data_IF_402108547377
#
_entry.id   IF_402108547377
#
_cell.length_a   1.000
_cell.length_b   1.000
_cell.length_c   1.000
_cell.angle_alpha   90.00
_cell.angle_beta   90.00
_cell.angle_gamma   90.00
#
_symmetry.space_group_name_H-M   'P 1'
#
loop_
_entity.id
_entity.type
_entity.pdbx_description
1 polymer ?
#
# COMPACT_ATOMS: atom_id res chain seq x y z
N UNK A 1 22.33 53.77 12.25
CA UNK A 1 23.29 52.86 13.30
C UNK A 1 22.25 52.00 13.34
N UNK A 2 22.75 50.44 13.01
CA UNK A 2 22.15 49.64 13.49
C UNK A 2 22.78 49.00 14.46
N UNK A 3 22.33 49.01 15.71
CA UNK A 3 22.84 48.67 17.30
C UNK A 3 23.49 47.12 16.64
N UNK A 4 24.41 46.81 17.89
CA UNK A 4 24.96 45.52 18.06
C UNK A 4 23.68 44.76 18.24
N UNK A 5 23.23 44.80 19.24
CA UNK A 5 22.16 44.30 19.87
C UNK A 5 21.20 44.30 18.81
N UNK A 6 20.73 44.40 17.69
CA UNK A 6 19.82 44.04 16.60
C UNK A 6 20.07 42.94 16.05
N UNK A 7 21.89 43.04 15.69
CA UNK A 7 22.18 42.18 14.47
C UNK A 7 22.26 40.27 15.49
N UNK A 8 22.74 40.87 17.32
CA UNK A 8 22.75 40.04 17.92
C UNK A 8 21.28 39.16 17.98
N UNK A 9 20.29 39.87 17.83
CA UNK A 9 18.80 39.43 18.33
C UNK A 9 18.85 38.36 16.70
N UNK A 10 18.83 39.27 15.85
CA UNK A 10 18.82 38.50 14.22
C UNK A 10 19.81 37.19 14.49
N UNK A 11 20.53 36.90 14.78
CA UNK A 11 21.51 36.03 14.33
C UNK A 11 21.27 35.10 15.23
N UNK A 12 20.45 35.10 16.92
CA UNK A 12 19.97 34.40 17.80
C UNK A 12 18.56 33.68 17.01
N UNK A 13 17.82 34.25 16.50
CA UNK A 13 16.73 33.69 15.92
C UNK A 13 17.22 33.26 14.66
N UNK A 14 17.90 33.27 13.67
CA UNK A 14 18.32 32.61 12.82
C UNK A 14 19.19 30.94 13.03
N UNK A 15 19.66 31.42 14.29
CA UNK A 15 20.26 29.89 15.25
C UNK A 15 19.29 29.27 15.24
N UNK A 16 18.62 29.81 15.99
CA UNK A 16 17.07 28.50 16.88
C UNK A 16 16.10 28.06 16.02
N UNK A 17 15.85 28.58 14.66
CA UNK A 17 15.41 28.42 13.38
C UNK A 17 16.22 27.12 12.14
N UNK A 18 17.36 27.35 12.42
CA UNK A 18 18.61 26.67 11.93
C UNK A 18 18.03 25.60 12.48
N UNK A 19 19.00 25.39 14.18
CA UNK A 19 18.36 23.90 15.26
C UNK A 19 17.27 23.41 14.90
N UNK A 20 16.02 24.22 14.95
CA UNK A 20 15.00 23.51 14.82
C UNK A 20 14.51 22.78 13.29
N UNK A 21 14.93 23.34 12.61
CA UNK A 21 15.23 22.77 11.07
C UNK A 21 15.59 21.64 10.91
N UNK A 22 16.79 21.56 12.02
CA UNK A 22 18.15 20.26 11.69
C UNK A 22 17.16 19.47 12.95
N UNK A 23 16.96 19.71 13.78
CA UNK A 23 16.50 19.05 14.90
C UNK A 23 15.20 17.84 13.77
N UNK A 24 13.94 18.21 13.71
CA UNK A 24 13.25 18.20 12.98
C UNK A 24 13.59 17.67 11.47
N UNK A 25 14.55 17.49 10.69
CA UNK A 25 15.49 16.59 9.56
C UNK A 25 15.72 15.62 10.41
N UNK A 26 16.42 15.75 11.88
CA UNK A 26 17.06 14.77 12.45
C UNK A 26 16.10 13.24 13.21
N UNK A 27 14.78 14.02 13.62
CA UNK A 27 13.68 12.93 13.59
C UNK A 27 12.87 12.91 12.70
N UNK A 28 13.25 13.22 11.46
CA UNK A 28 12.41 12.46 10.04
C UNK A 28 13.33 11.85 9.49
N UNK A 29 14.72 11.50 9.95
CA UNK A 29 15.32 10.23 8.99
C UNK A 29 14.46 9.27 9.59
N UNK A 30 13.97 8.78 8.23
CA UNK A 30 13.54 7.76 7.53
C UNK A 30 13.66 6.61 7.63
N UNK A 31 13.85 5.35 8.22
CA UNK A 31 14.61 4.44 7.81
C UNK A 31 14.18 3.86 6.55
N UNK A 32 15.28 3.69 5.67
CA UNK A 32 14.61 2.72 4.37
C UNK A 32 13.85 2.10 4.46
N UNK A 33 12.87 2.22 3.60
CA UNK A 33 11.70 1.43 3.43
C UNK A 33 11.61 -0.34 2.89
N UNK A 34 12.89 -0.55 2.60
CA UNK A 34 13.24 -2.21 2.73
C UNK A 34 13.28 -2.46 4.38
N UNK A 35 13.84 -1.90 4.93
CA UNK A 35 13.98 -2.17 6.07
C UNK A 35 13.04 -2.33 7.05
N UNK A 36 12.33 -1.11 7.05
CA UNK A 36 10.94 -0.54 7.77
C UNK A 36 9.81 -2.00 6.85
N UNK A 37 9.75 -2.40 6.19
CA UNK A 37 8.94 -3.28 5.56
C UNK A 37 8.99 -4.37 5.77
N UNK A 38 10.43 -4.87 5.79
CA UNK A 38 10.83 -6.27 6.77
C UNK A 38 10.19 -6.45 7.79
N UNK A 39 9.96 -6.05 8.67
CA UNK A 39 9.48 -6.17 9.88
C UNK A 39 7.92 -6.24 9.96
N UNK A 40 7.26 -5.79 8.46
CA UNK A 40 5.96 -6.55 8.76
C UNK A 40 6.18 -8.08 7.62
N UNK A 41 6.68 -8.18 6.83
CA UNK A 41 7.06 -9.64 6.66
C UNK A 41 7.63 -10.42 7.39
N UNK A 42 8.28 -10.24 9.13
CA UNK A 42 8.68 -11.21 9.66
C UNK A 42 7.66 -11.48 10.45
N UNK A 43 6.64 -10.34 10.91
CA UNK A 43 4.75 -10.68 11.32
C UNK A 43 4.59 -11.67 10.64
N UNK A 44 4.72 -11.93 9.11
CA UNK A 44 3.62 -12.90 8.50
C UNK A 44 4.40 -14.19 8.37
N UNK A 45 5.69 -14.07 9.13
CA UNK A 45 6.67 -15.32 9.23
C UNK A 45 6.11 -15.96 10.53
N UNK A 46 6.02 -15.33 11.28
CA UNK A 46 5.59 -15.51 12.62
C UNK A 46 3.76 -16.02 12.68
N UNK A 47 3.14 -15.10 11.84
CA UNK A 47 1.94 -15.84 11.84
C UNK A 47 1.59 -16.63 11.19
N UNK A 48 2.60 -17.38 10.33
CA UNK A 48 2.45 -18.63 9.43
C UNK A 48 2.85 -19.71 10.18
N UNK A 49 3.66 -19.51 11.63
CA UNK A 49 3.70 -20.50 12.39
C UNK A 49 2.51 -21.63 13.36
N UNK A 50 1.49 -20.33 13.05
CA UNK A 50 0.51 -20.87 14.41
C UNK A 50 -0.57 -20.83 12.79
N UNK A 51 -1.78 -22.15 13.33
CA UNK A 51 -2.77 -22.12 12.79
C UNK A 51 -3.77 -20.91 11.87
N UNK A 52 -4.70 -21.11 11.46
CA UNK A 52 -5.48 -20.26 10.54
C UNK A 52 -6.50 -19.14 11.50
N UNK A 53 -7.34 -19.91 12.49
CA UNK A 53 -8.14 -20.00 13.19
C UNK A 53 -7.25 -19.08 14.62
N UNK A 54 -6.14 -19.24 14.75
CA UNK A 54 -5.51 -18.87 16.07
C UNK A 54 -5.70 -17.59 16.41
N UNK A 55 -5.84 -17.30 17.57
CA UNK A 55 -5.68 -15.97 17.96
C UNK A 55 -4.21 -15.24 18.30
N UNK A 56 -3.01 -15.76 17.75
CA UNK A 56 -2.15 -15.77 17.63
C UNK A 56 -1.57 -15.05 16.69
N UNK A 57 -1.87 -16.18 15.20
CA UNK A 57 -1.65 -15.88 13.84
C UNK A 57 -2.84 -14.42 13.49
N UNK A 58 -4.18 -14.02 14.70
CA UNK A 58 -4.75 -12.71 14.41
C UNK A 58 -4.06 -11.63 14.91
N UNK A 59 -2.65 -11.73 16.31
CA UNK A 59 -1.94 -10.42 16.16
C UNK A 59 -1.12 -10.26 16.10
N UNK A 60 -0.80 -11.27 15.20
CA UNK A 60 0.27 -11.06 14.19
C UNK A 60 0.08 -10.08 12.99
N UNK A 61 -1.50 -10.50 12.43
CA UNK A 61 -2.06 -9.37 11.28
C UNK A 61 -2.22 -8.18 11.71
N UNK A 62 -2.95 -8.10 13.07
CA UNK A 62 -3.50 -7.09 13.79
C UNK A 62 -2.01 -5.55 14.13
N UNK A 63 -0.76 -6.46 14.34
CA UNK A 63 0.52 -6.03 14.84
C UNK A 63 1.18 -5.34 13.19
N UNK A 64 1.10 -6.15 11.84
CA UNK A 64 1.13 -6.20 10.91
C UNK A 64 0.26 -4.67 10.21
N UNK A 65 -0.99 -5.05 10.29
CA UNK A 65 -1.38 -3.94 9.57
C UNK A 65 -1.49 -2.58 10.48
N UNK A 66 -1.58 -2.23 12.20
CA UNK A 66 -0.88 -1.16 12.41
C UNK A 66 0.18 -0.49 12.11
N UNK A 67 1.32 -1.46 11.73
CA UNK A 67 2.28 -1.08 11.14
C UNK A 67 2.25 -0.56 9.53
N UNK A 68 1.83 -1.07 8.92
CA UNK A 68 1.41 -0.71 7.61
C UNK A 68 0.90 0.50 7.52
N UNK A 69 -0.03 0.89 8.34
CA UNK A 69 -0.66 2.44 8.38
C UNK A 69 -0.06 3.16 9.37
N UNK A 70 0.77 3.14 10.14
CA UNK A 70 2.00 4.23 9.86
C UNK A 70 3.12 3.77 8.92
N UNK A 71 3.29 2.88 8.09
CA UNK A 71 4.39 3.44 6.86
C UNK A 71 3.57 4.27 5.96
N UNK A 72 1.86 3.76 5.58
CA UNK A 72 1.74 4.55 4.33
C UNK A 72 1.33 6.47 5.29
N UNK A 73 1.50 6.86 6.13
CA UNK A 73 1.90 8.30 6.93
C UNK A 73 3.43 8.67 6.27
N UNK A 74 4.66 7.74 6.11
CA UNK A 74 5.50 8.56 6.68
C UNK A 74 6.23 7.82 4.87
N UNK A 75 5.87 6.81 4.06
CA UNK A 75 6.51 6.71 2.84
C UNK A 75 5.89 6.78 1.79
N UNK A 76 5.87 8.40 1.05
CA UNK A 76 4.92 8.60 0.04
C UNK A 76 5.40 8.09 -1.66
N UNK A 77 6.89 7.38 -1.87
CA UNK A 77 6.54 7.23 -2.69
C UNK A 77 5.71 5.89 -3.49
N UNK A 78 5.29 6.28 -4.93
CA UNK A 78 4.34 5.80 -5.49
C UNK A 78 4.73 4.13 -5.10
N UNK A 79 5.64 3.89 -5.02
CA UNK A 79 5.96 2.07 -5.58
C UNK A 79 6.06 1.43 -4.04
N UNK A 80 6.44 2.33 -3.06
CA UNK A 80 6.41 2.27 -1.64
C UNK A 80 4.92 2.08 -1.30
N UNK A 81 3.63 2.89 -1.84
CA UNK A 81 2.02 3.09 -1.44
C UNK A 81 1.63 1.99 -2.39
N UNK A 82 1.98 1.42 -3.34
CA UNK A 82 1.74 0.63 -4.06
C UNK A 82 1.75 -0.97 -3.36
N UNK A 83 3.46 -0.60 -3.10
CA UNK A 83 3.07 -2.14 -1.99
C UNK A 83 2.56 -2.24 -0.15
N UNK A 84 2.27 -0.84 0.65
CA UNK A 84 1.52 -0.82 1.41
C UNK A 84 0.42 -1.72 1.49
N UNK A 85 -0.54 -0.26 0.28
CA UNK A 85 -1.80 -0.61 0.29
C UNK A 85 -2.18 -2.36 -0.21
N UNK A 86 -1.28 -2.46 -0.87
CA UNK A 86 -1.29 -4.02 -1.28
C UNK A 86 -1.32 -5.16 -0.33
N UNK A 87 -0.41 -4.98 0.57
CA UNK A 87 -0.26 -5.65 1.96
C UNK A 87 -1.19 -4.94 2.79
N UNK A 88 -1.64 -4.31 3.43
CA UNK A 88 -3.41 -4.09 3.83
C UNK A 88 -4.03 -4.69 3.18
N UNK A 89 -4.80 -4.92 1.65
CA UNK A 89 -5.76 -5.69 1.42
C UNK A 89 -5.28 -7.15 1.76
N UNK A 90 -3.99 -7.58 1.54
CA UNK A 90 -3.86 -8.92 1.76
C UNK A 90 -3.90 -9.60 3.15
N UNK A 91 -3.75 -8.04 3.96
CA UNK A 91 -4.04 -8.91 5.63
C UNK A 91 -5.14 -8.37 6.02
N UNK A 92 -6.26 -7.82 5.30
CA UNK A 92 -7.51 -7.82 5.33
C UNK A 92 -8.21 -8.90 5.24
N UNK A 93 -7.70 -9.81 3.44
CA UNK A 93 -8.32 -11.42 3.71
C UNK A 93 -7.82 -11.95 4.73
N UNK A 94 -6.54 -12.03 4.99
CA UNK A 94 -5.74 -13.14 6.30
C UNK A 94 -6.76 -13.08 7.66
N UNK A 95 -7.75 -11.75 7.72
CA UNK A 95 -8.27 -11.48 9.14
C UNK A 95 -9.42 -11.72 8.41
N UNK A 96 -9.94 -12.21 7.17
CA UNK A 96 -11.56 -12.32 6.88
C UNK A 96 -12.27 -11.45 7.24
N UNK A 97 -11.76 -10.04 6.86
CA UNK A 97 -12.43 -8.86 6.65
C UNK A 97 -12.73 -8.20 4.84
N UNK A 98 -13.74 -9.17 4.77
CA UNK A 98 -13.84 -9.07 3.09
C UNK A 98 -14.24 -7.39 2.69
N UNK A 99 -14.69 -6.58 3.39
CA UNK A 99 -15.34 -5.44 3.17
C UNK A 99 -14.01 -4.64 3.61
N UNK A 100 -13.14 -4.49 4.33
CA UNK A 100 -12.00 -4.13 4.59
C UNK A 100 -11.08 -4.01 3.50
N UNK A 101 -10.81 -5.32 3.00
CA UNK A 101 -9.72 -5.62 1.77
C UNK A 101 -10.07 -5.24 0.05
N UNK A 102 -11.61 -5.32 0.00
CA UNK A 102 -12.49 -4.40 -0.70
C UNK A 102 -11.84 -3.05 -0.94
N UNK A 103 -12.04 -2.53 0.40
CA UNK A 103 -11.53 -0.85 0.44
C UNK A 103 -10.33 -0.89 -0.01
N UNK A 104 -9.76 -1.55 0.86
CA UNK A 104 -7.86 -1.30 0.32
C UNK A 104 -7.58 -1.41 -1.62
N UNK A 105 -8.24 -2.16 -1.97
CA UNK A 105 -7.96 -2.70 -3.39
C UNK A 105 -8.72 -1.19 -3.97
N UNK A 106 -10.08 -0.98 -3.49
CA UNK A 106 -10.34 0.36 -4.11
C UNK A 106 -9.58 1.49 -4.16
N UNK A 107 -9.20 1.94 -2.95
CA UNK A 107 -8.12 2.96 -2.49
C UNK A 107 -6.97 2.88 -3.49
N UNK A 108 -6.23 1.75 -3.49
CA UNK A 108 -5.26 1.55 -4.83
C UNK A 108 -5.42 2.38 -6.02
N UNK A 109 -6.57 1.39 -6.04
CA UNK A 109 -6.76 1.90 -8.08
C UNK A 109 -7.35 3.28 -7.95
N UNK A 110 -7.74 3.93 -6.77
CA UNK A 110 -8.26 5.25 -6.70
C UNK A 110 -6.67 5.79 -6.76
N UNK A 111 -5.73 5.47 -6.03
CA UNK A 111 -4.60 6.20 -5.37
C UNK A 111 -3.91 6.08 -7.27
N UNK A 112 -4.29 4.72 -7.94
CA UNK A 112 -3.26 4.79 -8.93
C UNK A 112 -3.63 4.07 -10.33
N UNK A 113 -4.61 4.23 -11.14
CA UNK A 113 -5.15 3.70 -11.47
C UNK A 113 -4.09 2.87 -13.07
N UNK A 114 -3.55 3.08 -12.85
CA UNK A 114 -2.27 3.02 -14.01
C UNK A 114 -1.67 1.32 -13.27
N UNK A 115 -1.89 1.21 -12.24
CA UNK A 115 -1.60 -0.14 -11.76
C UNK A 115 -2.43 -1.65 -12.33
N UNK A 116 -1.77 -2.08 -13.07
CA UNK A 116 -2.02 -3.31 -13.85
C UNK A 116 -2.41 -4.39 -12.38
N UNK A 117 -1.27 -4.30 -11.58
CA UNK A 117 -1.15 -5.70 -10.98
C UNK A 117 -2.18 -5.28 -9.49
N UNK A 118 -2.58 -4.35 -9.47
CA UNK A 118 -4.19 -4.15 -8.57
C UNK A 118 -5.49 -4.56 -9.02
N UNK A 119 -5.48 -4.53 -10.39
CA UNK A 119 -6.91 -5.16 -11.01
C UNK A 119 -6.84 -6.51 -11.04
N UNK A 120 -5.42 -7.31 -11.26
CA UNK A 120 -5.49 -8.63 -11.31
C UNK A 120 -5.55 -8.87 -9.94
N UNK A 121 -4.96 -8.29 -8.93
CA UNK A 121 -5.38 -8.90 -7.11
C UNK A 121 -7.06 -8.82 -7.10
N UNK A 122 -7.50 -7.34 -7.28
CA UNK A 122 -9.18 -7.20 -6.81
C UNK A 122 -10.11 -8.04 -8.06
N UNK A 123 -9.12 -8.38 -9.11
CA UNK A 123 -10.33 -9.26 -10.04
C UNK A 123 -10.32 -10.56 -8.88
N UNK A 124 -9.25 -11.30 -8.67
CA UNK A 124 -9.01 -12.50 -8.29
C UNK A 124 -9.70 -12.73 -6.79
N UNK A 125 -9.65 -11.35 -6.52
CA UNK A 125 -10.22 -11.59 -4.63
C UNK A 125 -12.08 -11.40 -4.88
N UNK A 126 -11.98 -10.79 -5.80
CA UNK A 126 -13.86 -10.85 -6.01
C UNK A 126 -14.03 -12.33 -6.66
N UNK A 127 -13.14 -12.83 -7.41
CA UNK A 127 -13.78 -14.05 -7.72
C UNK A 127 -13.74 -15.31 -6.69
N UNK A 128 -12.77 -15.39 -5.77
CA UNK A 128 -12.60 -16.14 -4.57
C UNK A 128 -13.69 -15.69 -3.75
N UNK A 129 -14.11 -14.70 -3.40
CA UNK A 129 -15.69 -13.92 -2.37
C UNK A 129 -16.77 -14.16 -2.99
N UNK A 130 -16.70 -14.75 -4.01
CA UNK A 130 -18.25 -15.22 -5.30
C UNK A 130 -18.58 -13.77 -6.05
N UNK A 131 -17.93 -12.88 -6.20
CA UNK A 131 -18.83 -11.64 -5.89
C UNK A 131 -18.06 -11.41 -7.91
N UNK A 132 -18.52 -12.72 -8.60
CA UNK A 132 -17.97 -12.52 -10.34
C UNK A 132 -18.48 -11.36 -11.04
N UNK A 133 -19.58 -11.02 -10.61
CA UNK A 133 -20.39 -9.72 -12.08
C UNK A 133 -19.37 -8.77 -11.58
N UNK A 134 -19.16 -8.25 -10.47
CA UNK A 134 -18.22 -7.42 -9.94
C UNK A 134 -16.67 -7.48 -10.39
N UNK A 135 -16.20 -8.68 -10.57
CA UNK A 135 -15.12 -8.56 -11.05
C UNK A 135 -15.06 -8.86 -12.80
N UNK A 136 -15.94 -8.88 -13.36
CA UNK A 136 -16.40 -8.68 -14.51
C UNK A 136 -16.60 -7.14 -14.76
N UNK A 137 -17.11 -6.59 -13.95
CA UNK A 137 -17.04 -4.76 -14.15
C UNK A 137 -16.02 -4.04 -14.45
N UNK A 138 -15.14 -4.75 -13.30
CA UNK A 138 -14.04 -4.66 -12.76
C UNK A 138 -13.21 -4.99 -14.38
N UNK A 139 -13.28 -5.83 -14.86
CA UNK A 139 -12.22 -6.33 -16.34
C UNK A 139 -12.87 -5.52 -17.06
N UNK A 140 -14.42 -5.22 -17.55
CA UNK A 140 -14.43 -4.10 -18.70
C UNK A 140 -13.74 -2.89 -18.37
N UNK A 141 -13.34 -1.98 -17.33
CA UNK A 141 -12.42 -0.88 -16.89
C UNK A 141 -11.06 -1.24 -17.30
N UNK A 142 -10.92 -2.70 -16.79
CA UNK A 142 -9.40 -2.86 -17.28
C UNK A 142 -8.94 -2.31 -18.90
N UNK A 143 -9.65 -3.17 -19.23
CA UNK A 143 -9.75 -3.63 -20.90
C UNK A 143 -9.97 -2.10 -21.70
N UNK A 144 -10.80 -0.98 -21.26
CA UNK A 144 -10.80 -0.10 -21.57
C UNK A 144 -9.79 0.71 -21.32
N UNK A 145 -8.57 0.71 -20.13
CA UNK A 145 -7.73 1.61 -19.80
C UNK A 145 -6.37 0.88 -20.59
N UNK A 146 -6.42 -0.67 -20.74
CA UNK A 146 -5.49 -1.25 -21.40
C UNK A 146 -5.49 -1.12 -22.77
N UNK A 147 -7.11 -0.93 -23.99
CA UNK A 147 -7.19 -0.65 -24.93
C UNK A 147 -6.53 1.31 -25.26
N UNK A 148 -6.55 1.82 -24.55
CA UNK A 148 -6.33 2.87 -24.14
C UNK A 148 -4.63 3.30 -23.75
N UNK A 149 -3.93 2.34 -23.52
CA UNK A 149 -2.39 2.08 -23.37
C UNK A 149 -1.76 2.83 -22.19
N UNK A 150 -3.09 3.38 -20.71
CA UNK A 150 -3.19 3.97 -20.12
C UNK A 150 -1.95 3.00 -18.53
N UNK A 151 -2.17 2.06 -19.07
CA UNK A 151 -1.22 0.83 -17.97
C UNK A 151 -0.15 0.43 -18.03
N UNK A 152 0.75 0.78 -17.08
CA UNK A 152 2.22 0.24 -17.05
C UNK A 152 2.73 -0.76 -16.79
N UNK A 153 3.83 -1.44 -17.29
CA UNK A 153 3.91 -2.46 -17.83
C UNK A 153 4.45 -3.65 -16.41
N UNK A 154 3.65 -3.13 -15.47
CA UNK A 154 3.76 -4.38 -13.87
C UNK A 154 3.28 -5.19 -14.25
N UNK A 155 3.42 -6.65 -13.59
CA UNK A 155 3.14 -8.45 -13.62
C UNK A 155 2.84 -8.68 -12.68
N UNK A 156 1.91 -9.70 -12.73
CA UNK A 156 2.05 -10.50 -11.62
C UNK A 156 1.31 -11.79 -12.07
N UNK A 157 1.29 -12.98 -10.85
CA UNK A 157 0.28 -14.05 -11.21
C UNK A 157 -0.83 -13.90 -11.09
N UNK A 158 -1.74 -13.17 -10.13
CA UNK A 158 -2.91 -12.90 -10.11
C UNK A 158 -3.20 -12.12 -11.14
N UNK A 159 -3.03 -11.28 -11.93
CA UNK A 159 -3.02 -10.65 -13.11
C UNK A 159 -3.40 -11.31 -14.17
N UNK A 160 -2.13 -12.58 -14.68
CA UNK A 160 -2.32 -13.01 -15.78
C UNK A 160 -3.60 -14.24 -15.64
N UNK A 161 -3.49 -14.84 -14.40
CA UNK A 161 -4.60 -16.17 -14.07
C UNK A 161 -6.39 -15.13 -14.63
N UNK A 162 -5.90 -13.61 -13.83
CA UNK A 162 -7.40 -13.34 -13.98
C UNK A 162 -7.95 -13.22 -15.92
N UNK A 163 -6.86 -12.29 -16.57
CA UNK A 163 -6.81 -11.96 -17.74
C UNK A 163 -7.37 -13.22 -18.18
N UNK A 164 -6.56 -14.37 -17.64
CA UNK A 164 -6.74 -15.91 -18.33
C UNK A 164 -8.52 -16.36 -18.39
N UNK A 165 -9.08 -16.27 -17.26
CA UNK A 165 -10.37 -16.55 -16.43
C UNK A 165 -11.66 -15.85 -17.63
N UNK A 166 -10.86 -13.85 -17.71
CA UNK A 166 -12.18 -13.88 -18.43
C UNK A 166 -12.23 -14.07 -20.04
N UNK A 167 -10.60 -13.99 -20.77
CA UNK A 167 -10.32 -14.56 -21.85
C UNK A 167 -11.28 -15.19 -22.43
N UNK A 168 -10.93 -16.29 -21.74
CA UNK A 168 -11.48 -18.34 -21.88
C UNK A 168 -13.11 -17.59 -21.85
N UNK A 169 -13.80 -17.21 -21.27
CA UNK A 169 -15.16 -17.00 -21.28
C UNK A 169 -15.62 -16.16 -22.45
N UNK A 170 -14.93 -15.39 -23.22
CA UNK A 170 -15.13 -14.53 -24.24
C UNK A 170 -15.22 -15.71 -25.35
N UNK A 171 -14.85 -17.12 -25.35
CA UNK A 171 -14.56 -18.00 -26.27
C UNK A 171 -15.85 -18.85 -26.44
N UNK A 172 -16.63 -18.91 -24.99
CA UNK A 172 -18.00 -19.70 -25.06
C UNK A 172 -18.93 -19.00 -25.13
#
# INVERSE_FOLDING_TARGET
MITWRKRFLEAAAAGILIGTLILIAGLLKTEEFSVAISEVTDLYYEARQYPEDSKDREKCCMAAEKRLQRLSRNYGEKEQQRRIELLLAWNAELLCEPEKAALYYENLLLYDAEYPVAYGEYGMFLIRTGQKEASRKLWEDYKEKEKAELLDDSESRNLQLWEEINEKKKRK
#
